data_IF_278424395767
#
_entry.id   IF_278424395767
#
_cell.length_a   1.000
_cell.length_b   1.000
_cell.length_c   1.000
_cell.angle_alpha   90.00
_cell.angle_beta   90.00
_cell.angle_gamma   90.00
#
_symmetry.space_group_name_H-M   'P 1'
#
loop_
_entity.id
_entity.type
_entity.pdbx_description
1 polymer ?
#
# COMPACT_ATOMS: atom_id res chain seq x y z
N UNK A 1 10.53 -19.30 -5.93
CA UNK A 1 11.13 -18.03 -5.10
C UNK A 1 10.53 -17.22 -4.67
N UNK A 2 11.37 -16.35 -3.73
CA UNK A 2 9.75 -15.83 -2.39
C UNK A 2 9.81 -14.22 -3.59
N UNK A 3 8.51 -13.96 -2.95
CA UNK A 3 7.77 -12.82 -3.83
C UNK A 3 8.68 -11.74 -2.85
N UNK A 4 8.77 -10.52 -3.53
CA UNK A 4 8.87 -9.03 -3.29
C UNK A 4 8.08 -8.57 -2.08
N UNK A 5 8.31 -8.53 -0.83
CA UNK A 5 6.83 -7.14 -0.40
C UNK A 5 7.42 -6.05 -0.23
N UNK A 6 6.07 -5.99 -1.00
CA UNK A 6 6.04 -4.02 -1.24
C UNK A 6 5.02 -3.33 -0.42
N UNK A 7 5.42 -2.46 0.54
CA UNK A 7 3.69 -1.74 0.72
C UNK A 7 3.97 0.15 -0.26
N UNK A 8 3.10 0.32 -0.25
CA UNK A 8 2.06 1.82 -0.68
C UNK A 8 2.45 3.14 0.14
N UNK A 9 2.96 3.80 -0.22
CA UNK A 9 2.11 4.83 0.35
C UNK A 9 1.39 6.19 -0.55
N UNK A 10 0.72 6.97 0.17
CA UNK A 10 -0.29 7.39 -0.89
C UNK A 10 -1.21 6.14 -1.79
N UNK A 11 -1.51 5.17 -0.79
CA UNK A 11 -2.07 3.84 -1.46
C UNK A 11 -3.61 4.21 -1.95
N UNK A 12 -4.34 5.38 -1.13
CA UNK A 12 -5.90 6.15 -1.34
C UNK A 12 -5.70 6.87 -2.67
N UNK A 13 -4.84 7.28 -3.37
CA UNK A 13 -5.11 8.47 -4.22
C UNK A 13 -4.85 7.90 -5.47
N UNK A 14 -5.19 8.69 -6.44
CA UNK A 14 -5.53 8.37 -8.24
C UNK A 14 -4.29 7.20 -8.24
N UNK A 15 -3.12 7.76 -8.35
CA UNK A 15 -1.96 7.01 -8.95
C UNK A 15 -1.38 5.90 -7.78
N UNK A 16 -1.74 6.15 -6.74
CA UNK A 16 -0.97 4.68 -5.67
C UNK A 16 -2.27 4.21 -5.66
N UNK A 17 -3.13 3.77 -6.33
CA UNK A 17 -4.16 2.79 -6.05
C UNK A 17 -3.97 2.32 -7.86
N UNK A 18 -3.72 2.60 -8.56
CA UNK A 18 -2.94 1.89 -9.98
C UNK A 18 -1.62 0.92 -9.70
N UNK A 19 -0.92 2.09 -8.61
CA UNK A 19 0.23 1.22 -7.86
C UNK A 19 0.16 -0.25 -7.29
N UNK A 20 -1.07 -0.18 -6.35
CA UNK A 20 -1.18 -1.39 -5.88
C UNK A 20 -1.62 -2.48 -7.07
N UNK A 21 -2.99 -1.89 -7.83
CA UNK A 21 -3.08 -2.67 -8.93
C UNK A 21 -1.51 -3.52 -9.52
N UNK A 22 -1.33 -2.64 -10.25
CA UNK A 22 0.16 -3.48 -10.69
C UNK A 22 1.18 -4.14 -9.91
N UNK A 23 1.37 -3.94 -8.50
CA UNK A 23 2.06 -4.60 -7.62
C UNK A 23 1.15 -6.09 -7.17
N UNK A 24 -0.21 -6.09 -7.25
CA UNK A 24 -0.93 -7.15 -7.53
C UNK A 24 -1.04 -8.23 -8.71
N UNK A 25 -0.85 -7.52 -9.78
CA UNK A 25 -0.79 -8.08 -11.19
C UNK A 25 0.65 -8.97 -11.59
N UNK A 26 1.94 -8.22 -10.60
CA UNK A 26 3.00 -8.74 -10.83
C UNK A 26 2.62 -10.12 -9.98
N UNK A 27 3.21 -11.21 -10.52
CA UNK A 27 3.52 -12.57 -9.76
C UNK A 27 4.80 -12.80 -9.22
N UNK A 28 6.09 -12.04 -9.03
CA UNK A 28 6.94 -11.82 -8.44
C UNK A 28 6.60 -10.84 -7.13
N UNK A 29 5.47 -10.02 -6.78
CA UNK A 29 5.50 -9.32 -5.86
C UNK A 29 4.65 -9.72 -4.55
N UNK A 30 4.38 -9.03 -3.55
CA UNK A 30 3.37 -8.95 -3.14
C UNK A 30 2.66 -7.77 -2.20
N UNK A 31 1.38 -7.11 -2.26
CA UNK A 31 1.27 -6.54 -1.48
C UNK A 31 1.04 -6.23 -0.11
N UNK A 32 1.94 -5.79 0.83
CA UNK A 32 1.92 -6.36 2.31
C UNK A 32 0.98 -4.95 3.11
N UNK A 33 1.15 -3.61 2.77
CA UNK A 33 0.79 -2.13 3.26
C UNK A 33 0.39 -1.45 2.20
N UNK A 34 -0.38 -0.82 2.79
CA UNK A 34 -1.05 0.30 2.19
C UNK A 34 -1.49 1.55 3.33
N UNK A 35 -0.63 2.47 2.73
CA UNK A 35 -0.52 3.61 3.65
C UNK A 35 -1.03 5.21 3.04
N UNK A 36 -1.62 6.01 3.97
CA UNK A 36 -2.36 7.06 3.34
C UNK A 36 -2.67 7.98 4.21
N UNK A 37 -3.04 9.16 4.24
CA UNK A 37 -3.68 10.28 5.20
C UNK A 37 -4.98 10.01 5.48
N UNK A 38 -5.72 9.85 3.96
CA UNK A 38 -6.72 9.20 3.60
C UNK A 38 -7.21 8.05 3.70
N UNK A 39 -9.03 7.97 4.03
CA UNK A 39 -8.79 6.49 4.30
C UNK A 39 -8.55 5.54 4.97
N UNK A 40 -8.01 6.18 5.89
CA UNK A 40 -7.25 4.82 7.12
C UNK A 40 -8.82 4.42 7.47
N UNK A 41 -8.00 3.04 7.97
CA UNK A 41 -9.25 2.18 8.25
C UNK A 41 -10.64 1.36 7.01
N UNK A 42 -10.07 1.71 6.08
CA UNK A 42 -10.58 1.38 4.94
C UNK A 42 -10.10 -0.03 4.22
N UNK A 43 -11.05 -1.11 3.53
CA UNK A 43 -10.12 -2.00 2.88
C UNK A 43 -9.44 -1.53 1.69
N UNK A 44 -8.57 -2.12 1.61
CA UNK A 44 -7.99 -1.98 -0.44
C UNK A 44 -8.40 -2.53 -0.98
N UNK A 45 -9.28 -3.94 -0.95
CA UNK A 45 -9.91 -4.53 -1.19
C UNK A 45 -11.28 -4.01 -2.06
N UNK A 46 -11.73 -3.57 -1.28
CA UNK A 46 -12.82 -2.60 -1.40
C UNK A 46 -12.32 -1.25 -2.04
N UNK A 47 -11.51 -0.68 -2.40
CA UNK A 47 -11.20 0.42 -2.47
C UNK A 47 -10.83 -0.02 -4.33
N UNK A 48 -10.40 -1.41 -4.73
CA UNK A 48 -9.44 -1.39 -5.66
C UNK A 48 -10.86 -2.76 -6.38
N UNK A 49 -11.98 -2.70 -5.86
CA UNK A 49 -12.58 -4.36 -6.08
C UNK A 49 -12.60 -5.28 -6.14
N UNK A 50 -11.40 -5.77 -5.14
CA UNK A 50 -10.80 -7.13 -5.06
C UNK A 50 -11.24 -7.82 -3.53
N UNK A 51 -12.61 -7.66 -3.44
CA UNK A 51 -12.56 -8.11 -1.89
C UNK A 51 -11.92 -9.27 -1.05
N UNK A 52 -11.28 -10.04 -1.47
CA UNK A 52 -10.30 -11.01 -1.32
C UNK A 52 -9.07 -10.49 -1.11
N UNK A 53 -8.92 -9.09 -0.97
CA UNK A 53 -7.23 -8.36 -0.25
C UNK A 53 -7.48 -8.03 1.14
N UNK A 54 -6.97 -8.82 1.85
CA UNK A 54 -7.30 -8.56 3.23
C UNK A 54 -6.14 -7.34 4.09
N UNK A 55 -6.02 -5.94 2.99
CA UNK A 55 -4.95 -4.48 3.40
C UNK A 55 -5.84 -4.10 4.26
N UNK A 56 -5.80 -3.69 4.85
CA UNK A 56 -6.42 -2.12 5.79
C UNK A 56 -5.21 -0.97 5.10
N UNK A 57 -5.71 0.35 5.04
CA UNK A 57 -5.46 1.67 4.72
C UNK A 57 -4.53 2.08 6.49
N UNK A 58 -3.43 2.17 6.36
CA UNK A 58 -3.08 2.64 7.53
C UNK A 58 -2.63 3.70 7.83
N UNK A 59 -1.97 4.61 9.20
CA UNK A 59 -1.62 5.62 8.48
C UNK A 59 0.42 5.59 8.63
N UNK A 60 0.66 6.04 7.83
CA UNK A 60 2.70 5.77 7.53
C UNK A 60 3.05 6.07 8.86
N UNK A 61 3.42 5.15 10.00
CA UNK A 61 4.38 5.42 11.20
C UNK A 61 5.12 4.58 11.47
N UNK A 62 6.21 4.68 12.30
CA UNK A 62 7.76 4.08 12.37
C UNK A 62 7.15 2.90 13.03
N UNK A 63 5.72 2.78 13.84
CA UNK A 63 5.38 1.32 14.64
C UNK A 63 4.85 0.58 12.98
N UNK A 64 3.64 0.98 12.04
CA UNK A 64 3.11 0.28 11.23
C UNK A 64 4.20 -0.07 9.98
N UNK A 65 5.30 0.62 9.80
CA UNK A 65 6.43 -0.21 8.66
C UNK A 65 7.32 -0.91 10.03
N UNK A 66 7.21 -1.18 10.97
CA UNK A 66 7.68 -2.03 11.83
C UNK A 66 7.31 -3.60 11.72
N UNK A 67 5.81 -2.89 12.17
CA UNK A 67 4.73 -4.12 11.90
C UNK A 67 4.35 -4.99 10.85
N UNK A 68 4.59 -4.20 9.66
CA UNK A 68 4.55 -5.05 8.19
C UNK A 68 5.90 -5.23 7.23
N UNK A 69 7.02 -4.70 8.07
CA UNK A 69 8.14 -4.57 7.80
C UNK A 69 8.74 -5.12 6.16
N UNK A 70 8.11 -4.27 5.27
CA UNK A 70 7.90 -4.38 4.03
C UNK A 70 9.34 -4.36 3.24
N UNK A 71 10.32 -5.31 2.01
CA UNK A 71 11.30 -5.29 1.99
C UNK A 71 11.23 -3.93 1.19
N UNK A 72 10.04 -3.30 0.16
CA UNK A 72 9.94 -2.23 -0.21
C UNK A 72 8.74 -1.57 -0.16
N UNK A 73 9.72 0.04 0.07
CA UNK A 73 8.50 1.28 0.39
C UNK A 73 8.29 2.02 -1.21
N UNK A 74 7.04 1.76 -1.72
CA UNK A 74 7.11 3.00 -2.91
C UNK A 74 6.44 4.15 -2.70
N UNK A 75 6.76 5.17 -2.54
CA UNK A 75 6.43 6.16 -2.30
C UNK A 75 5.66 7.02 -3.63
N UNK A 76 4.13 7.36 -3.48
CA UNK A 76 3.62 7.93 -4.93
C UNK A 76 2.49 9.17 -3.73
N UNK A 77 3.38 10.09 -2.86
CA UNK A 77 3.00 10.77 -2.21
C UNK A 77 3.10 12.61 -3.20
N UNK A 78 2.66 13.21 -2.61
CA UNK A 78 3.00 14.94 -3.44
C UNK A 78 3.92 15.10 -2.19
N UNK A 79 4.89 16.13 -2.56
CA UNK A 79 6.24 16.70 -1.88
C UNK A 79 5.51 17.52 -0.58
N UNK A 80 4.83 17.99 -0.25
CA UNK A 80 3.85 18.71 0.72
C UNK A 80 3.35 17.43 1.35
N UNK A 81 3.15 16.59 1.14
CA UNK A 81 2.38 15.35 1.90
C UNK A 81 4.42 14.54 2.63
N UNK A 82 5.20 14.87 2.28
CA UNK A 82 6.53 13.92 2.60
C UNK A 82 7.38 14.71 3.88
N UNK A 83 6.97 15.72 3.72
CA UNK A 83 7.22 17.13 4.73
C UNK A 83 7.00 16.84 6.29
#
# INVERSE_FOLDING_TARGET
MEKISVAVSGAYGRMGREVCRAVLEEESLELTGAFDLHGTGKSMGEVLGRPDLDIVIKKLTKESLKEISPAVLVDFTTPMAVM
#
